data_IF_770107714718
#
_entry.id   IF_770107714718
#
_cell.length_a   1.000
_cell.length_b   1.000
_cell.length_c   1.000
_cell.angle_alpha   90.00
_cell.angle_beta   90.00
_cell.angle_gamma   90.00
#
_symmetry.space_group_name_H-M   'P 1'
#
loop_
_entity.id
_entity.type
_entity.pdbx_description
1 polymer ?
#
# COMPACT_ATOMS: atom_id res chain seq x y z
N UNK A 1 78.15 -15.65 40.11
CA UNK A 1 78.38 -15.62 38.64
C UNK A 1 77.62 -15.11 37.76
N UNK A 2 78.16 -14.32 37.04
CA UNK A 2 78.41 -14.04 35.75
C UNK A 2 77.36 -13.69 35.13
N UNK A 3 76.84 -12.33 34.17
CA UNK A 3 77.26 -12.13 32.91
C UNK A 3 76.30 -12.35 32.01
N UNK A 4 75.89 -12.04 30.69
CA UNK A 4 76.12 -10.65 30.11
C UNK A 4 74.98 -10.31 29.05
N UNK A 5 74.74 -9.42 28.44
CA UNK A 5 74.55 -7.96 27.79
C UNK A 5 75.00 -8.10 26.13
N UNK A 6 73.93 -7.20 25.60
CA UNK A 6 74.18 -7.05 24.14
C UNK A 6 72.78 -7.11 23.48
N UNK A 7 72.03 -5.09 23.07
CA UNK A 7 72.79 -4.20 22.91
C UNK A 7 73.36 -4.22 21.35
N UNK A 8 73.13 -3.98 20.03
CA UNK A 8 73.91 -3.52 19.63
C UNK A 8 72.74 -3.40 18.16
N UNK A 9 73.00 -1.54 17.72
CA UNK A 9 72.25 -0.59 16.63
C UNK A 9 72.77 -1.07 15.36
N UNK A 10 72.17 -0.40 14.56
CA UNK A 10 72.55 0.38 13.05
C UNK A 10 72.30 0.11 11.56
N UNK A 11 72.66 1.05 10.84
CA UNK A 11 73.06 1.05 9.37
C UNK A 11 72.42 1.28 8.61
N UNK A 12 71.70 1.65 7.87
CA UNK A 12 71.17 2.33 6.39
C UNK A 12 72.82 3.14 6.05
N UNK A 13 72.79 2.43 4.56
CA UNK A 13 72.32 3.42 3.40
C UNK A 13 72.10 2.68 2.41
N UNK A 14 70.93 4.00 1.64
CA UNK A 14 70.88 3.96 -0.14
C UNK A 14 72.30 4.77 -0.46
N UNK A 15 72.72 5.15 -1.96
CA UNK A 15 72.14 4.79 -3.32
C UNK A 15 72.89 4.67 -4.25
N UNK A 16 72.43 4.32 -5.76
CA UNK A 16 73.29 4.99 -6.74
C UNK A 16 72.63 3.88 -7.45
N UNK A 17 71.46 4.46 -8.76
CA UNK A 17 71.76 4.97 -9.91
C UNK A 17 71.90 4.05 -11.35
N UNK A 18 70.94 4.43 -12.16
CA UNK A 18 70.68 4.72 -13.51
C UNK A 18 69.55 4.92 -13.67
N UNK A 19 69.43 5.92 -14.45
CA UNK A 19 68.94 6.86 -15.40
C UNK A 19 67.78 6.28 -16.25
N UNK A 20 66.96 6.80 -17.06
CA UNK A 20 66.64 8.13 -17.58
C UNK A 20 65.53 7.54 -18.63
N UNK A 21 64.96 9.01 -19.14
CA UNK A 21 64.34 9.31 -19.93
C UNK A 21 63.24 8.15 -21.10
N UNK A 22 62.80 8.41 -21.58
CA UNK A 22 61.57 9.33 -22.18
C UNK A 22 60.37 8.54 -22.80
N UNK A 23 59.75 9.82 -23.49
CA UNK A 23 58.12 10.02 -24.33
C UNK A 23 57.10 9.70 -23.70
N UNK A 24 55.66 10.19 -23.94
CA UNK A 24 55.25 11.18 -24.30
C UNK A 24 53.99 11.68 -24.62
N UNK A 25 53.26 12.41 -24.55
CA UNK A 25 51.83 12.73 -24.74
C UNK A 25 51.80 12.56 -26.06
N UNK A 26 50.57 11.53 -26.43
CA UNK A 26 49.66 12.25 -27.64
C UNK A 26 48.34 12.55 -27.59
N UNK A 27 47.87 14.20 -27.69
CA UNK A 27 46.88 14.71 -28.28
C UNK A 27 46.29 13.88 -29.48
N UNK A 28 45.25 14.01 -29.84
CA UNK A 28 44.46 14.29 -31.56
C UNK A 28 43.75 14.96 -31.05
N UNK A 29 43.92 16.12 -31.89
CA UNK A 29 42.42 16.97 -32.82
C UNK A 29 43.49 17.73 -33.80
N UNK A 30 42.63 17.18 -34.81
CA UNK A 30 42.27 18.61 -35.68
C UNK A 30 41.42 17.34 -36.94
N UNK A 31 40.63 18.71 -37.55
CA UNK A 31 40.07 19.39 -38.17
C UNK A 31 38.66 19.21 -39.46
N UNK A 32 38.03 20.15 -39.09
CA UNK A 32 36.52 20.39 -40.08
C UNK A 32 37.25 19.93 -41.46
N UNK A 33 36.54 19.39 -42.53
CA UNK A 33 36.10 19.82 -43.91
C UNK A 33 34.64 19.43 -44.29
N UNK A 34 33.56 20.15 -44.41
CA UNK A 34 32.42 20.06 -44.80
C UNK A 34 32.01 19.35 -46.01
N UNK A 35 30.23 19.19 -45.85
CA UNK A 35 29.41 19.09 -46.90
C UNK A 35 29.40 18.01 -47.99
N UNK A 36 28.61 16.94 -47.79
CA UNK A 36 27.59 17.28 -48.94
C UNK A 36 26.42 15.96 -48.62
N UNK A 37 24.84 16.57 -48.77
CA UNK A 37 23.99 15.59 -48.93
C UNK A 37 23.19 14.08 -49.26
N UNK A 38 23.25 13.28 -48.89
CA UNK A 38 22.40 12.31 -49.28
C UNK A 38 21.38 11.68 -48.06
N UNK A 39 20.11 12.17 -48.46
CA UNK A 39 18.87 11.24 -47.65
C UNK A 39 19.07 9.72 -47.18
N UNK A 40 19.30 8.85 -46.22
CA UNK A 40 18.98 7.85 -46.27
C UNK A 40 18.76 7.80 -44.74
N UNK A 41 17.34 6.87 -44.74
CA UNK A 41 16.47 7.15 -43.74
C UNK A 41 16.98 6.37 -42.68
N UNK A 42 17.22 5.96 -40.86
CA UNK A 42 17.38 5.18 -39.99
C UNK A 42 16.76 4.57 -39.65
N UNK A 43 17.13 3.77 -40.05
CA UNK A 43 16.32 2.32 -39.74
C UNK A 43 16.11 1.89 -38.22
N UNK A 44 15.21 2.02 -38.04
CA UNK A 44 14.88 2.13 -36.20
C UNK A 44 15.53 0.84 -35.55
N UNK A 45 16.05 0.42 -35.24
CA UNK A 45 16.78 -1.00 -35.07
C UNK A 45 16.06 -1.00 -33.16
N UNK A 46 15.09 -1.30 -33.51
CA UNK A 46 14.14 -1.48 -31.67
C UNK A 46 14.96 -2.66 -31.20
N UNK A 47 15.39 -2.66 -30.30
CA UNK A 47 16.00 -3.89 -29.53
C UNK A 47 14.41 -4.64 -29.20
N UNK A 48 14.89 -6.39 -29.04
CA UNK A 48 13.76 -7.04 -29.03
C UNK A 48 13.84 -6.57 -27.27
N UNK A 49 12.42 -5.95 -27.30
CA UNK A 49 11.33 -5.11 -26.00
C UNK A 49 12.09 -6.04 -25.21
N UNK A 50 12.40 -5.79 -24.12
CA UNK A 50 12.20 -6.13 -22.53
C UNK A 50 10.84 -6.38 -22.11
N UNK A 51 10.41 -7.51 -21.73
CA UNK A 51 9.36 -7.91 -21.27
C UNK A 51 8.53 -6.73 -20.51
N UNK A 52 7.06 -6.25 -20.51
CA UNK A 52 6.39 -5.14 -19.72
C UNK A 52 7.20 -5.64 -18.57
N UNK A 53 7.89 -4.59 -17.72
CA UNK A 53 8.24 -4.49 -16.40
C UNK A 53 7.03 -4.46 -15.58
N UNK A 54 6.09 -5.71 -14.49
CA UNK A 54 5.16 -5.49 -13.73
C UNK A 54 4.90 -4.66 -13.20
N UNK A 55 4.33 -3.33 -13.64
CA UNK A 55 3.80 -2.27 -12.60
C UNK A 55 3.31 -2.89 -11.16
N UNK A 56 3.55 -1.94 -10.21
CA UNK A 56 2.99 -2.88 -8.67
C UNK A 56 2.39 -1.79 -8.11
N UNK A 57 1.67 -1.30 -7.38
CA UNK A 57 1.40 -0.05 -6.39
C UNK A 57 1.30 -0.79 -4.78
N UNK A 58 1.89 0.02 -4.29
CA UNK A 58 2.40 -0.15 -2.88
C UNK A 58 2.19 0.85 -1.95
N UNK A 59 1.95 0.46 -0.08
CA UNK A 59 1.22 1.81 0.25
C UNK A 59 2.22 1.52 1.42
N UNK A 60 2.06 2.36 1.68
CA UNK A 60 3.01 2.00 3.69
C UNK A 60 2.23 3.59 4.48
N UNK A 61 2.04 3.37 5.76
CA UNK A 61 1.73 4.13 7.06
C UNK A 61 3.31 4.84 6.95
N UNK A 62 3.51 6.35 6.70
CA UNK A 62 4.98 7.26 7.74
C UNK A 62 3.90 7.98 8.64
N UNK A 63 5.08 8.75 9.86
CA UNK A 63 4.92 9.28 10.59
C UNK A 63 4.63 10.87 9.86
N UNK A 64 3.53 11.93 10.20
CA UNK A 64 3.59 13.38 9.89
C UNK A 64 4.64 13.68 9.35
N UNK A 65 6.24 13.92 10.48
CA UNK A 65 6.95 13.89 10.56
C UNK A 65 8.00 14.18 9.19
N UNK A 66 7.85 12.78 9.16
CA UNK A 66 8.60 12.24 7.49
C UNK A 66 8.06 12.47 6.70
N UNK A 67 6.83 12.46 6.55
CA UNK A 67 5.48 13.11 5.42
C UNK A 67 6.16 14.24 5.31
N UNK A 68 6.37 15.12 6.25
CA UNK A 68 7.10 16.76 5.75
C UNK A 68 8.49 17.04 4.88
N UNK A 69 9.51 16.17 5.24
CA UNK A 69 10.74 15.52 4.84
C UNK A 69 10.48 15.10 3.31
N UNK A 70 10.00 13.91 3.07
CA UNK A 70 9.64 13.61 2.17
C UNK A 70 9.09 14.85 0.50
N UNK A 71 8.11 15.04 1.50
CA UNK A 71 7.62 16.42 0.33
C UNK A 71 8.68 17.41 -0.46
N UNK A 72 8.81 18.23 1.26
CA UNK A 72 9.63 19.12 1.33
C UNK A 72 9.60 20.62 1.02
N UNK A 73 10.07 21.59 0.80
CA UNK A 73 9.54 22.61 0.44
C UNK A 73 9.11 22.78 -1.17
N UNK A 74 7.45 23.79 -1.47
CA UNK A 74 6.88 23.29 -2.59
C UNK A 74 6.83 22.04 -3.14
N UNK A 75 6.93 20.69 -2.75
CA UNK A 75 7.07 18.99 -3.40
C UNK A 75 8.67 19.19 -4.11
N UNK A 76 9.42 20.00 -3.50
CA UNK A 76 10.89 20.15 -3.98
C UNK A 76 11.65 18.23 -3.66
N UNK A 77 11.73 17.95 -2.54
CA UNK A 77 12.07 16.40 -2.32
C UNK A 77 11.07 15.17 -3.30
N UNK A 78 9.79 15.16 -2.76
CA UNK A 78 9.11 14.49 -3.30
C UNK A 78 9.50 14.70 -5.29
N UNK A 79 9.55 15.74 -5.82
CA UNK A 79 9.33 15.83 -6.71
C UNK A 79 10.88 15.38 -7.82
N UNK A 80 12.22 15.31 -6.79
CA UNK A 80 13.16 14.50 -6.84
C UNK A 80 13.28 13.26 -6.67
N UNK A 81 12.46 12.65 -5.70
CA UNK A 81 12.32 11.30 -5.57
C UNK A 81 12.04 10.47 -6.67
N UNK A 82 10.48 11.27 -7.46
CA UNK A 82 10.08 10.84 -8.46
C UNK A 82 10.62 10.55 -9.60
N UNK A 83 11.79 12.17 -10.34
CA UNK A 83 12.88 12.28 -11.05
C UNK A 83 14.16 11.14 -11.27
N UNK A 84 14.37 10.88 -9.48
CA UNK A 84 15.79 9.70 -9.72
C UNK A 84 14.59 8.18 -10.01
N UNK A 85 13.67 7.83 -8.96
CA UNK A 85 13.31 6.33 -8.97
C UNK A 85 12.64 5.95 -10.02
N UNK A 86 12.02 7.23 -11.19
CA UNK A 86 10.96 6.81 -11.98
C UNK A 86 9.74 6.09 -11.93
N UNK A 87 9.84 6.52 -10.17
CA UNK A 87 8.31 6.39 -9.60
C UNK A 87 7.10 7.01 -9.42
N UNK A 88 6.32 6.63 -9.21
CA UNK A 88 4.91 7.81 -9.08
C UNK A 88 4.81 8.01 -7.47
N UNK A 89 5.19 8.48 -6.62
CA UNK A 89 4.93 9.12 -5.40
C UNK A 89 3.89 10.09 -4.77
N UNK A 90 3.12 10.13 -3.89
CA UNK A 90 1.60 10.29 -3.62
C UNK A 90 2.06 9.93 -2.13
N UNK A 91 1.57 11.60 -1.31
CA UNK A 91 1.57 11.36 0.03
C UNK A 91 -0.06 12.00 0.16
N UNK A 92 -0.64 11.15 1.05
CA UNK A 92 -2.39 11.12 1.94
C UNK A 92 -2.04 12.96 2.52
N UNK A 93 -3.55 13.63 2.47
CA UNK A 93 -3.27 14.56 3.39
C UNK A 93 -3.34 14.24 4.58
N UNK A 94 -2.78 15.20 5.34
CA UNK A 94 -2.60 15.36 6.57
C UNK A 94 -3.76 15.28 7.66
N UNK A 95 -4.03 14.51 8.46
CA UNK A 95 -5.48 14.46 9.26
C UNK A 95 -5.43 15.03 10.58
N UNK A 96 -6.28 16.12 11.29
CA UNK A 96 -5.95 16.71 12.08
C UNK A 96 -6.32 15.14 13.50
N UNK A 97 -4.94 14.84 14.37
CA UNK A 97 -4.85 14.01 15.50
C UNK A 97 -4.50 12.68 14.89
N UNK A 98 -4.27 12.79 13.66
CA UNK A 98 -3.74 11.47 13.77
C UNK A 98 -2.09 11.86 12.99
N UNK A 99 -1.21 10.58 13.64
CA UNK A 99 0.49 11.17 13.34
C UNK A 99 0.92 10.11 12.68
N UNK A 100 -0.12 9.54 11.37
CA UNK A 100 0.04 8.53 10.67
C UNK A 100 -0.28 9.13 9.39
N UNK A 101 0.41 9.62 8.21
CA UNK A 101 -0.09 9.39 6.48
C UNK A 101 0.23 8.03 6.20
N UNK A 102 -0.74 8.01 4.99
CA UNK A 102 -0.88 7.00 3.88
C UNK A 102 0.37 7.40 2.66
N UNK A 103 1.38 7.16 2.37
CA UNK A 103 2.53 7.16 1.17
C UNK A 103 2.16 5.83 0.35
N UNK A 104 1.97 6.31 -1.12
CA UNK A 104 1.43 5.51 -1.61
C UNK A 104 2.75 5.76 -3.23
N UNK A 105 3.22 4.81 -3.65
CA UNK A 105 4.40 4.39 -4.74
C UNK A 105 3.86 3.67 -5.66
N UNK A 106 3.50 3.72 -6.81
CA UNK A 106 3.77 3.01 -8.38
C UNK A 106 4.54 3.46 -9.21
N UNK A 107 4.25 1.99 -9.91
CA UNK A 107 4.83 2.07 -11.16
C UNK A 107 5.94 0.38 -11.38
N UNK A 108 6.88 0.51 -12.58
CA UNK A 108 7.48 -0.90 -12.11
C UNK A 108 8.45 -1.17 -11.20
N UNK A 109 8.58 -2.26 -10.48
CA UNK A 109 8.78 -2.81 -9.48
C UNK A 109 10.38 -2.27 -9.14
N UNK A 110 11.50 -2.02 -10.28
CA UNK A 110 12.53 -1.37 -9.99
C UNK A 110 12.64 0.08 -9.55
N UNK A 111 11.89 0.71 -10.01
CA UNK A 111 11.43 2.08 -9.68
C UNK A 111 10.75 2.29 -8.57
N UNK A 112 9.18 1.79 -8.12
CA UNK A 112 9.53 1.13 -6.56
C UNK A 112 10.09 1.42 -5.56
N UNK A 113 10.86 0.05 -5.84
CA UNK A 113 11.50 -0.22 -4.60
C UNK A 113 13.02 0.45 -4.36
N UNK A 114 13.51 1.47 -5.83
CA UNK A 114 14.42 2.30 -5.65
C UNK A 114 13.65 3.67 -4.93
N UNK A 115 12.61 4.24 -5.22
CA UNK A 115 11.96 4.64 -4.39
C UNK A 115 11.44 5.18 -2.84
N UNK A 116 11.78 3.78 -2.49
CA UNK A 116 11.34 3.47 -0.88
C UNK A 116 13.14 3.66 -0.52
N UNK A 117 13.94 3.23 -0.84
CA UNK A 117 15.49 3.41 -0.55
C UNK A 117 15.84 5.22 -0.89
N UNK A 118 15.40 5.90 -2.13
CA UNK A 118 15.79 7.34 -1.60
C UNK A 118 14.77 7.81 -0.84
N UNK A 119 13.55 7.48 -0.45
CA UNK A 119 12.82 8.05 0.57
C UNK A 119 13.53 7.65 2.27
N UNK A 120 14.13 6.58 2.20
CA UNK A 120 14.78 6.31 3.56
C UNK A 120 15.94 7.07 3.89
N UNK A 121 16.66 7.23 2.46
CA UNK A 121 17.67 8.48 2.67
C UNK A 121 17.33 9.80 3.03
N UNK A 122 16.33 10.01 2.25
CA UNK A 122 15.89 11.61 2.56
C UNK A 122 15.10 11.85 3.90
N UNK A 123 14.78 10.77 4.48
CA UNK A 123 14.33 10.74 6.34
C UNK A 123 15.48 10.71 6.67
N UNK A 124 16.99 10.20 6.61
CA UNK A 124 17.93 10.07 6.97
C UNK A 124 18.81 11.27 7.11
N UNK A 125 18.33 12.38 5.87
CA UNK A 125 19.41 13.07 5.57
C UNK A 125 20.86 12.87 5.15
N UNK A 126 20.79 11.89 4.03
CA UNK A 126 21.77 11.05 3.56
C UNK A 126 21.79 11.23 2.05
N UNK A 127 22.91 11.37 1.65
CA UNK A 127 23.38 11.85 -0.17
C UNK A 127 22.90 10.69 -1.00
N UNK A 128 22.28 10.80 -1.92
CA UNK A 128 21.64 9.81 -2.83
C UNK A 128 22.48 8.82 -3.55
N UNK A 129 23.75 9.26 -3.88
CA UNK A 129 24.54 8.70 -4.42
C UNK A 129 26.03 7.90 -3.72
N UNK A 130 25.38 7.60 -2.53
CA UNK A 130 25.81 6.55 -1.04
C UNK A 130 25.81 5.45 -0.89
N UNK A 131 26.73 4.14 -0.95
CA UNK A 131 26.07 3.40 -0.70
C UNK A 131 25.89 3.66 1.02
N UNK A 132 24.14 2.96 1.75
CA UNK A 132 24.54 3.06 3.28
C UNK A 132 26.04 2.22 3.85
N UNK A 133 26.61 2.80 4.89
CA UNK A 133 27.41 2.15 5.75
C UNK A 133 27.07 1.38 6.87
N UNK A 134 27.81 0.27 6.96
CA UNK A 134 27.71 0.13 8.96
C UNK A 134 27.69 0.90 9.84
N UNK A 135 26.32 1.06 10.27
CA UNK A 135 26.31 2.35 11.23
C UNK A 135 25.02 3.46 10.67
N UNK A 136 24.65 2.83 9.67
CA UNK A 136 23.80 4.01 8.97
C UNK A 136 22.37 4.12 9.76
N UNK A 137 21.45 5.20 9.89
CA UNK A 137 20.27 5.02 10.99
C UNK A 137 19.12 4.05 9.93
N UNK A 138 19.11 3.31 10.99
CA UNK A 138 17.76 2.35 10.36
C UNK A 138 16.32 2.89 10.90
N UNK A 139 15.43 2.77 9.24
CA UNK A 139 14.13 3.17 9.32
C UNK A 139 13.27 2.15 9.29
N UNK A 140 12.36 2.30 9.94
CA UNK A 140 11.21 0.97 9.86
C UNK A 140 10.08 1.92 8.91
N UNK A 141 9.78 1.11 7.58
CA UNK A 141 8.86 1.24 6.82
C UNK A 141 7.73 -0.05 7.50
N UNK A 142 6.08 1.08 7.32
CA UNK A 142 5.22 -0.17 7.37
C UNK A 142 4.53 -0.17 6.49
N UNK A 143 4.51 -1.33 5.76
CA UNK A 143 3.85 -1.39 4.11
C UNK A 143 2.47 -1.69 4.74
N UNK A 144 1.31 -1.67 3.97
CA UNK A 144 -0.03 -2.24 4.29
C UNK A 144 0.20 -3.57 2.99
N UNK A 145 0.19 -4.36 3.44
CA UNK A 145 0.05 -5.75 2.97
C UNK A 145 -1.62 -6.49 2.52
N UNK A 146 -2.40 -6.44 2.04
CA UNK A 146 -3.86 -6.99 1.81
C UNK A 146 -3.15 -8.57 2.85
N UNK A 147 -4.25 -9.16 3.62
CA UNK A 147 -4.41 -10.04 4.21
C UNK A 147 -4.26 -11.55 3.25
N UNK A 148 -5.26 -11.15 2.49
CA UNK A 148 -5.07 -12.55 1.37
C UNK A 148 -3.51 -12.62 0.74
N UNK A 149 -2.94 -11.51 0.46
CA UNK A 149 -1.28 -12.16 0.12
C UNK A 149 -0.16 -11.66 0.95
N UNK A 150 -0.82 -11.82 2.78
CA UNK A 150 0.27 -12.00 3.74
C UNK A 150 0.84 -13.23 3.69
N UNK A 151 0.12 -13.86 3.35
CA UNK A 151 0.33 -15.50 3.49
C UNK A 151 1.64 -15.91 2.10
N UNK A 152 1.41 -15.13 1.07
CA UNK A 152 2.47 -15.12 -0.04
C UNK A 152 4.08 -14.84 0.46
N UNK A 153 3.82 -13.46 1.50
CA UNK A 153 4.96 -13.18 1.50
C UNK A 153 5.48 -13.62 3.12
N UNK A 154 4.81 -14.16 4.06
CA UNK A 154 5.46 -15.30 5.15
C UNK A 154 6.15 -16.30 4.10
N UNK A 155 5.10 -17.08 3.55
CA UNK A 155 5.87 -18.34 3.06
C UNK A 155 5.62 -19.58 4.14
N UNK A 156 5.41 -20.78 3.57
CA UNK A 156 4.80 -22.02 4.42
C UNK A 156 6.08 -21.69 5.66
N UNK A 157 5.76 -21.73 7.13
CA UNK A 157 6.70 -21.99 7.70
C UNK A 157 7.89 -20.62 8.16
N UNK A 158 7.28 -19.47 8.03
CA UNK A 158 7.95 -18.43 7.22
C UNK A 158 9.14 -18.54 6.74
N UNK A 159 9.24 -19.47 5.52
CA UNK A 159 10.31 -19.95 4.97
C UNK A 159 10.53 -18.49 4.59
N UNK A 160 9.73 -17.75 2.91
CA UNK A 160 10.00 -16.53 2.47
C UNK A 160 10.19 -15.50 3.17
N UNK A 161 9.69 -15.01 4.22
CA UNK A 161 10.19 -13.91 4.82
C UNK A 161 11.41 -13.76 5.57
N UNK A 162 11.70 -15.05 5.91
CA UNK A 162 13.35 -14.94 6.22
C UNK A 162 14.25 -15.24 5.46
N UNK A 163 13.90 -15.91 4.17
CA UNK A 163 14.90 -15.66 2.99
C UNK A 163 15.24 -14.56 1.94
N UNK A 164 13.78 -13.66 2.70
CA UNK A 164 13.94 -11.97 2.37
C UNK A 164 14.67 -10.97 3.22
N UNK A 165 14.77 -11.66 4.82
CA UNK A 165 15.31 -11.15 5.40
C UNK A 165 17.25 -11.15 5.36
N UNK A 166 17.47 -12.58 5.12
CA UNK A 166 18.47 -12.50 5.03
C UNK A 166 19.39 -12.23 3.77
N UNK A 167 18.33 -11.86 2.74
CA UNK A 167 18.74 -11.54 1.26
C UNK A 167 19.09 -9.90 1.34
N UNK A 168 18.41 -9.28 2.25
CA UNK A 168 18.33 -7.94 2.51
C UNK A 168 19.23 -7.08 3.45
N UNK A 169 19.52 -7.97 4.83
CA UNK A 169 19.54 -7.68 5.49
C UNK A 169 18.95 -6.82 6.28
N UNK A 170 17.46 -6.76 6.19
CA UNK A 170 16.39 -6.10 6.73
C UNK A 170 15.85 -6.87 7.86
N UNK A 171 15.45 -6.48 9.05
CA UNK A 171 14.13 -7.28 9.63
C UNK A 171 12.62 -7.08 9.51
N UNK A 172 12.22 -8.11 9.41
CA UNK A 172 10.74 -8.07 8.75
C UNK A 172 10.10 -8.74 9.65
N UNK A 173 8.68 -7.70 10.18
CA UNK A 173 7.75 -8.25 11.24
C UNK A 173 6.51 -8.28 10.70
N UNK A 174 5.79 -9.24 10.07
CA UNK A 174 4.57 -9.51 10.01
C UNK A 174 3.36 -9.17 11.28
N UNK A 175 2.54 -8.62 10.97
CA UNK A 175 1.38 -7.52 12.39
C UNK A 175 0.40 -9.04 11.99
N UNK A 176 -0.58 -9.72 12.97
CA UNK A 176 -0.98 -10.79 13.26
C UNK A 176 -2.39 -10.47 12.94
N UNK A 177 -3.19 -8.89 13.33
CA UNK A 177 -4.37 -8.15 13.22
C UNK A 177 -4.33 -7.64 12.26
N UNK A 178 -5.07 -7.33 11.25
CA UNK A 178 -5.55 -6.46 10.50
C UNK A 178 -6.00 -4.92 10.36
N UNK A 179 -6.00 -3.73 10.21
CA UNK A 179 -5.79 -2.49 10.02
C UNK A 179 -7.63 -2.56 10.53
N UNK A 180 -8.09 -1.62 11.46
CA UNK A 180 -8.88 -1.23 11.59
C UNK A 180 -9.70 -0.66 10.42
N UNK A 181 -11.21 -0.91 10.12
CA UNK A 181 -11.69 -0.74 9.12
C UNK A 181 -11.44 -1.21 7.26
N UNK A 182 -10.01 -2.15 7.55
CA UNK A 182 -9.08 -2.49 5.92
C UNK A 182 -9.49 -4.14 6.48
N UNK A 183 -9.14 -4.41 5.00
CA UNK A 183 -8.23 -5.89 4.63
C UNK A 183 -7.05 -6.00 4.31
N UNK A 184 -6.16 -5.03 4.98
CA UNK A 184 -4.89 -4.78 4.75
C UNK A 184 -4.38 -5.07 6.53
N UNK A 185 -3.12 -5.97 6.35
CA UNK A 185 -2.45 -6.23 7.99
C UNK A 185 -1.10 -5.40 7.44
N UNK A 186 -0.52 -4.98 8.46
CA UNK A 186 1.05 -4.11 8.76
C UNK A 186 2.30 -5.16 8.18
N UNK A 187 3.10 -4.77 7.78
CA UNK A 187 4.36 -5.18 7.25
C UNK A 187 5.48 -4.37 7.70
N UNK A 188 6.03 -4.53 8.84
CA UNK A 188 6.74 -3.77 9.39
C UNK A 188 8.14 -4.25 8.83
N UNK A 189 8.87 -3.31 7.74
CA UNK A 189 10.44 -4.07 7.74
C UNK A 189 11.56 -2.40 7.73
N UNK A 190 12.35 -3.15 8.70
CA UNK A 190 13.66 -2.30 9.47
C UNK A 190 14.65 -2.48 8.64
N UNK A 191 15.79 -1.40 8.65
CA UNK A 191 17.07 -1.62 7.65
C UNK A 191 17.56 0.11 7.47
N UNK A 192 18.89 -0.04 6.77
CA UNK A 192 19.63 0.83 6.00
C UNK A 192 18.44 1.03 5.10
N UNK A 193 19.00 2.14 3.99
CA UNK A 193 17.87 2.44 2.68
C UNK A 193 18.38 1.66 1.87
N UNK A 194 19.47 0.79 1.75
CA UNK A 194 20.08 -0.01 0.78
C UNK A 194 18.99 -1.49 1.14
N UNK A 195 18.91 -1.73 2.35
CA UNK A 195 18.52 -2.85 2.89
C UNK A 195 17.07 -2.82 2.68
N UNK A 196 16.08 -1.85 2.86
CA UNK A 196 14.91 -1.38 2.72
C UNK A 196 14.42 -1.90 1.11
N UNK A 197 15.81 -1.02 0.26
CA UNK A 197 15.59 -1.17 -1.02
C UNK A 197 14.97 -2.67 -1.45
N UNK A 198 16.06 -3.33 -1.11
CA UNK A 198 16.11 -4.94 -1.50
C UNK A 198 15.06 -5.40 -0.96
N UNK A 199 14.86 -5.19 0.70
CA UNK A 199 13.59 -5.86 0.89
C UNK A 199 12.36 -5.48 -0.05
N UNK A 200 11.82 -4.72 -0.25
CA UNK A 200 10.76 -4.10 -1.05
C UNK A 200 11.13 -4.46 -2.57
N UNK A 201 12.26 -5.00 -3.18
CA UNK A 201 12.15 -5.73 -4.36
C UNK A 201 11.75 -6.72 -4.28
N UNK A 202 12.10 -7.62 -3.17
CA UNK A 202 11.68 -9.41 -3.09
C UNK A 202 10.14 -9.08 -2.23
N UNK A 203 9.86 -8.28 -1.81
CA UNK A 203 8.25 -8.30 -1.17
C UNK A 203 7.51 -7.92 -2.73
N UNK A 204 7.86 -6.48 -3.31
CA UNK A 204 7.36 -6.42 -4.52
C UNK A 204 7.08 -7.65 -5.68
N UNK A 205 8.11 -8.42 -6.02
CA UNK A 205 8.17 -9.50 -6.59
C UNK A 205 6.75 -10.76 -6.24
N UNK A 206 7.24 -11.16 -4.75
CA UNK A 206 6.04 -11.88 -4.30
C UNK A 206 4.39 -11.70 -4.61
N UNK A 207 4.39 -10.16 -4.29
CA UNK A 207 3.55 -9.36 -4.54
C UNK A 207 2.49 -9.46 -6.16
N UNK A 208 3.09 -8.93 -7.02
CA UNK A 208 3.04 -9.41 -8.33
C UNK A 208 3.00 -10.76 -8.60
N UNK A 209 3.68 -11.80 -8.24
CA UNK A 209 3.01 -13.43 -8.40
C UNK A 209 1.81 -13.66 -7.63
N UNK A 210 1.52 -13.15 -6.52
CA UNK A 210 0.47 -13.93 -5.85
C UNK A 210 -0.69 -13.13 -6.50
N UNK A 211 -0.80 -11.79 -7.49
CA UNK A 211 -1.67 -10.99 -8.06
C UNK A 211 -1.92 -11.75 -9.02
N UNK A 212 -1.29 -12.73 -9.88
CA UNK A 212 -1.38 -13.27 -11.30
C UNK A 212 -2.28 -14.48 -10.26
N UNK A 213 -1.45 -15.44 -9.27
CA UNK A 213 -1.69 -16.67 -9.20
C UNK A 213 -3.43 -16.73 -8.39
N UNK A 214 -3.89 -15.03 -7.98
CA UNK A 214 -5.18 -15.14 -7.76
C UNK A 214 -5.63 -13.40 -7.81
N UNK A 215 -5.77 -13.41 -9.13
CA UNK A 215 -6.59 -11.83 -9.57
C UNK A 215 -8.11 -11.32 -8.69
N UNK A 216 -8.66 -12.10 -8.25
CA UNK A 216 -10.25 -11.51 -7.75
C UNK A 216 -10.31 -11.10 -6.55
N UNK A 217 -9.21 -10.67 -5.66
CA UNK A 217 -9.35 -10.28 -4.02
C UNK A 217 -9.81 -8.88 -4.62
N UNK A 218 -10.78 -8.75 -3.59
CA UNK A 218 -11.72 -7.47 -3.37
C UNK A 218 -11.29 -6.83 -2.16
N UNK A 219 -9.89 -6.05 -1.96
CA UNK A 219 -9.22 -5.54 -0.66
C UNK A 219 -9.71 -4.01 -0.33
N UNK A 220 -10.30 -3.99 0.25
CA UNK A 220 -10.80 -2.82 1.21
C UNK A 220 -9.28 -2.83 1.92
N UNK A 221 -8.94 -1.13 1.54
CA UNK A 221 -7.68 -0.29 1.42
C UNK A 221 -7.62 0.54 2.43
N UNK A 222 -7.50 0.70 3.52
CA UNK A 222 -7.19 1.29 4.90
C UNK A 222 -7.18 2.50 4.40
N UNK A 223 -7.86 3.30 5.12
CA UNK A 223 -8.19 4.48 5.00
C UNK A 223 -7.93 5.76 6.40
N UNK A 224 -7.04 6.20 7.21
CA UNK A 224 -6.96 6.83 8.70
C UNK A 224 -8.39 7.63 8.28
N UNK A 225 -9.05 7.51 9.53
CA UNK A 225 -10.43 7.90 10.11
C UNK A 225 -9.90 9.00 11.01
N UNK A 226 -10.72 10.80 10.53
CA UNK A 226 -10.97 11.51 11.55
C UNK A 226 -11.85 11.42 12.41
N UNK A 227 -11.78 10.46 13.37
CA UNK A 227 -12.57 10.99 15.12
C UNK A 227 -13.05 12.42 14.97
N UNK A 228 -13.40 13.10 14.47
CA UNK A 228 -13.61 14.20 14.59
C UNK A 228 -15.45 14.09 14.67
N UNK A 229 -15.86 14.08 15.65
CA UNK A 229 -17.01 14.87 15.85
C UNK A 229 -17.43 16.35 15.35
N UNK A 230 -17.61 16.67 14.12
CA UNK A 230 -18.16 17.70 14.74
C UNK A 230 -19.87 17.89 14.99
N UNK A 231 -20.58 18.39 15.60
CA UNK A 231 -21.65 19.07 15.78
C UNK A 231 -21.92 19.47 14.59
N UNK A 232 -23.33 19.44 13.71
CA UNK A 232 -23.92 20.15 12.85
C UNK A 232 -24.33 21.84 13.15
N UNK A 233 -23.53 22.70 12.67
CA UNK A 233 -23.89 23.97 12.23
C UNK A 233 -24.84 24.48 11.48
N UNK A 234 -26.12 24.52 12.27
CA UNK A 234 -27.41 25.08 11.50
C UNK A 234 -26.86 26.26 10.51
N UNK A 235 -27.22 26.02 8.98
CA UNK A 235 -26.75 27.05 7.81
C UNK A 235 -28.56 26.84 7.43
N UNK A 236 -28.80 27.91 7.67
CA UNK A 236 -30.74 27.90 7.14
C UNK A 236 -30.72 27.86 5.37
N UNK A 237 -31.32 27.88 4.98
CA UNK A 237 -31.73 27.41 3.80
C UNK A 237 -32.50 29.08 3.26
N UNK A 238 -31.67 29.76 2.32
CA UNK A 238 -32.35 30.87 1.91
C UNK A 238 -33.13 30.24 0.09
N UNK A 239 -34.58 30.16 0.49
CA UNK A 239 -35.21 29.70 -0.64
C UNK A 239 -35.33 30.51 -1.75
N UNK A 240 -35.05 30.21 -3.32
CA UNK A 240 -35.32 31.13 -4.64
C UNK A 240 -36.13 30.36 -5.38
N UNK A 241 -36.74 30.52 -5.84
CA UNK A 241 -37.89 29.57 -6.86
C UNK A 241 -37.47 29.88 -8.42
N UNK A 242 -37.17 28.96 -9.05
CA UNK A 242 -37.79 28.49 -10.75
C UNK A 242 -37.03 29.43 -11.85
N UNK A 243 -36.87 28.83 -12.35
CA UNK A 243 -37.23 28.59 -13.97
C UNK A 243 -36.90 27.71 -15.02
N UNK A 244 -37.78 26.83 -15.65
CA UNK A 244 -37.46 25.53 -16.42
C UNK A 244 -36.87 25.87 -17.86
N UNK A 245 -35.70 25.00 -18.55
CA UNK A 245 -35.41 25.32 -19.81
C UNK A 245 -35.52 23.90 -19.93
N UNK A 246 -36.60 23.34 -21.25
CA UNK A 246 -36.71 22.39 -21.53
C UNK A 246 -36.17 22.17 -23.17
N UNK A 247 -34.74 21.80 -23.18
CA UNK A 247 -33.79 21.60 -24.00
C UNK A 247 -32.37 20.91 -24.21
N UNK A 248 -32.49 19.01 -23.74
CA UNK A 248 -31.15 18.90 -23.93
C UNK A 248 -31.47 17.47 -23.66
N UNK A 249 -31.84 17.14 -24.84
CA UNK A 249 -31.76 15.72 -25.30
C UNK A 249 -30.19 14.64 -25.23
N UNK A 250 -30.13 13.72 -24.24
CA UNK A 250 -28.32 13.83 -24.24
C UNK A 250 -28.43 12.49 -23.59
N UNK A 251 -28.34 10.99 -23.94
CA UNK A 251 -27.65 10.15 -22.97
C UNK A 251 -26.88 10.46 -21.90
N UNK A 252 -27.37 10.38 -20.81
CA UNK A 252 -26.17 10.33 -19.93
C UNK A 252 -25.95 9.11 -19.14
N UNK A 253 -25.61 8.19 -19.59
CA UNK A 253 -25.02 7.13 -17.94
C UNK A 253 -24.68 8.09 -17.00
N UNK A 254 -25.75 8.02 -15.95
CA UNK A 254 -25.33 8.61 -14.69
C UNK A 254 -24.20 7.96 -14.03
N UNK A 255 -23.56 8.30 -13.57
CA UNK A 255 -22.54 8.30 -12.43
C UNK A 255 -23.34 7.08 -11.38
N UNK A 256 -22.86 5.39 -11.93
CA UNK A 256 -23.09 4.17 -10.85
C UNK A 256 -23.18 5.05 -9.01
N UNK A 257 -24.03 5.44 -8.76
CA UNK A 257 -24.53 5.92 -7.49
C UNK A 257 -24.77 4.73 -6.52
N UNK A 258 -23.48 5.01 -5.42
CA UNK A 258 -23.64 3.83 -4.06
C UNK A 258 -24.91 3.91 -3.48
N UNK A 259 -25.86 3.28 -3.67
CA UNK A 259 -27.00 2.90 -2.52
C UNK A 259 -26.95 2.55 -1.13
N UNK A 260 -27.85 2.66 -0.42
CA UNK A 260 -27.24 1.80 0.52
C UNK A 260 -29.11 1.61 1.68
N UNK A 261 -29.37 0.15 1.71
CA UNK A 261 -30.24 -0.71 2.23
C UNK A 261 -29.93 -0.93 3.48
N UNK A 262 -31.57 -0.87 4.10
CA UNK A 262 -31.30 -1.31 5.74
C UNK A 262 -31.92 -2.67 5.99
N UNK A 263 -31.98 -3.85 6.50
CA UNK A 263 -32.50 -4.62 7.14
C UNK A 263 -32.42 -4.72 8.17
N UNK A 264 -33.41 -5.44 9.22
CA UNK A 264 -33.75 -6.04 10.21
C UNK A 264 -33.98 -7.40 10.11
N UNK A 265 -32.44 -7.74 11.19
CA UNK A 265 -32.31 -9.13 11.38
C UNK A 265 -32.54 -9.24 12.99
N UNK A 266 -33.52 -10.45 13.54
CA UNK A 266 -33.87 -10.91 14.53
C UNK A 266 -32.32 -11.55 15.71
N UNK A 267 -32.07 -11.02 16.43
CA UNK A 267 -30.73 -11.42 17.64
C UNK A 267 -30.57 -12.92 17.56
N UNK A 268 -31.28 -13.25 17.42
CA UNK A 268 -31.15 -15.18 17.65
C UNK A 268 -30.57 -15.27 16.38
N UNK A 269 -30.97 -14.64 15.14
CA UNK A 269 -30.68 -15.44 14.19
C UNK A 269 -29.28 -14.84 13.29
N UNK A 270 -28.89 -13.66 14.35
CA UNK A 270 -27.59 -13.09 13.49
C UNK A 270 -27.02 -13.57 13.72
N UNK A 271 -26.58 -14.51 14.60
CA UNK A 271 -25.11 -15.39 14.62
C UNK A 271 -24.73 -16.15 13.41
N UNK A 272 -26.04 -17.17 13.06
CA UNK A 272 -26.00 -17.83 11.07
C UNK A 272 -25.35 -16.78 10.21
N UNK A 273 -25.72 -15.41 10.56
CA UNK A 273 -25.50 -14.69 9.38
C UNK A 273 -23.86 -13.87 9.80
N UNK A 274 -22.91 -14.10 10.75
CA UNK A 274 -21.91 -13.52 10.67
C UNK A 274 -21.20 -15.45 10.75
N UNK A 275 -21.61 -16.12 11.33
CA UNK A 275 -20.74 -17.03 11.34
C UNK A 275 -19.83 -17.26 12.74
N UNK A 276 -18.59 -18.09 13.09
CA UNK A 276 -17.70 -18.81 13.46
C UNK A 276 -16.76 -17.30 12.96
N UNK A 277 -16.17 -16.57 13.98
CA UNK A 277 -15.05 -15.63 13.15
C UNK A 277 -15.42 -14.62 12.39
N UNK A 278 -16.95 -14.46 12.02
CA UNK A 278 -17.10 -13.87 11.10
C UNK A 278 -17.22 -14.37 9.39
N UNK A 279 -16.91 -15.56 9.69
CA UNK A 279 -16.73 -16.58 8.08
C UNK A 279 -17.66 -16.07 7.14
N UNK A 280 -18.50 -16.63 7.95
CA UNK A 280 -20.01 -16.04 6.81
C UNK A 280 -20.50 -15.06 6.21
N UNK A 281 -20.18 -13.84 7.36
CA UNK A 281 -20.45 -12.56 6.59
C UNK A 281 -19.57 -12.18 5.56
N UNK A 282 -18.42 -12.29 5.97
CA UNK A 282 -17.44 -12.36 5.22
C UNK A 282 -17.33 -12.84 3.78
N UNK A 283 -17.98 -13.74 3.31
CA UNK A 283 -18.06 -15.01 2.34
C UNK A 283 -19.70 -14.26 2.18
N UNK A 284 -20.41 -13.51 2.31
CA UNK A 284 -21.71 -12.69 1.71
C UNK A 284 -21.11 -11.72 1.31
N UNK A 285 -20.09 -10.69 2.28
CA UNK A 285 -19.85 -9.27 1.60
C UNK A 285 -18.84 -9.58 -0.27
N UNK A 286 -18.07 -10.54 0.27
CA UNK A 286 -17.37 -11.23 -0.85
C UNK A 286 -17.96 -11.03 -2.62
N UNK A 287 -19.26 -12.44 -2.25
CA UNK A 287 -19.98 -12.49 -3.44
C UNK A 287 -20.91 -11.42 -3.47
N UNK A 288 -21.61 -10.51 -2.72
CA UNK A 288 -22.81 -9.42 -3.21
C UNK A 288 -21.45 -8.40 -3.46
N UNK A 289 -19.95 -8.12 -2.79
CA UNK A 289 -19.19 -6.94 -3.56
C UNK A 289 -20.04 -5.49 -3.02
N UNK A 290 -20.60 -6.12 -1.88
CA UNK A 290 -21.62 -5.05 -1.32
C UNK A 290 -20.75 -4.55 0.34
N UNK A 291 -20.26 -3.53 0.94
CA UNK A 291 -20.17 -3.06 2.07
C UNK A 291 -21.63 -3.65 3.15
N UNK A 292 -20.95 -4.47 4.34
CA UNK A 292 -22.21 -4.46 5.10
C UNK A 292 -21.82 -4.33 6.35
N UNK A 293 -22.39 -3.60 7.17
CA UNK A 293 -22.12 -3.62 8.63
C UNK A 293 -23.30 -4.05 9.85
N UNK A 294 -23.12 -4.74 10.09
CA UNK A 294 -23.78 -5.38 11.13
C UNK A 294 -24.22 -4.27 12.38
N UNK A 295 -25.19 -3.87 13.11
CA UNK A 295 -24.74 -2.82 14.11
C UNK A 295 -25.11 -3.53 15.59
N UNK A 296 -24.35 -3.03 16.87
CA UNK A 296 -24.57 -3.14 18.10
C UNK A 296 -26.44 -3.54 18.14
N UNK A 297 -26.96 -4.26 19.24
CA UNK A 297 -28.42 -4.53 19.20
C UNK A 297 -28.77 -3.15 20.02
N UNK A 298 -29.74 -2.68 19.71
CA UNK A 298 -29.82 -1.33 20.36
C UNK A 298 -29.76 -0.02 19.57
N UNK A 299 -28.88 -0.07 18.42
CA UNK A 299 -28.31 0.79 17.77
C UNK A 299 -29.10 1.89 17.04
N UNK A 300 -29.24 3.11 16.67
CA UNK A 300 -30.16 3.80 16.05
C UNK A 300 -29.37 3.68 14.37
N UNK A 301 -30.30 3.22 13.47
CA UNK A 301 -29.72 3.92 12.14
C UNK A 301 -29.54 5.21 11.59
N UNK A 302 -28.60 5.23 10.66
CA UNK A 302 -28.45 6.57 10.48
C UNK A 302 -29.10 6.54 8.74
N UNK A 303 -30.50 6.85 8.55
CA UNK A 303 -31.25 6.79 7.22
C UNK A 303 -30.58 7.26 6.27
N UNK A 304 -31.26 7.25 4.91
CA UNK A 304 -30.26 7.92 3.69
C UNK A 304 -30.13 9.54 3.75
N UNK A 305 -31.06 9.84 4.09
CA UNK A 305 -31.18 11.69 4.50
C UNK A 305 -30.43 12.19 6.19
N UNK A 306 -30.07 11.43 6.74
CA UNK A 306 -29.35 11.94 8.22
C UNK A 306 -30.94 11.58 9.14
N UNK A 307 -31.99 11.15 8.95
CA UNK A 307 -32.70 11.33 9.50
C UNK A 307 -32.88 9.69 10.74
N UNK A 308 -32.79 9.65 11.68
CA UNK A 308 -32.61 8.59 12.64
C UNK A 308 -33.74 7.69 11.78
N UNK A 309 -33.16 6.46 11.72
CA UNK A 309 -33.81 5.17 11.69
C UNK A 309 -34.89 4.99 12.99
N UNK A 310 -35.92 3.90 12.50
CA UNK A 310 -36.78 3.88 13.91
C UNK A 310 -36.17 3.07 14.56
N UNK A 311 -35.70 3.09 15.85
CA UNK A 311 -34.75 2.13 16.30
C UNK A 311 -35.35 0.79 16.58
N UNK A 312 -34.35 -0.09 15.73
CA UNK A 312 -34.90 -1.40 15.60
C UNK A 312 -35.73 -1.73 17.00
N UNK A 313 -36.22 -2.79 17.10
CA UNK A 313 -37.06 -3.36 18.14
C UNK A 313 -36.02 -4.22 18.91
N UNK A 314 -36.56 -4.11 20.49
CA UNK A 314 -35.52 -4.69 21.42
C UNK A 314 -35.18 -6.44 21.21
N UNK A 315 -35.78 -7.26 20.22
CA UNK A 315 -34.93 -8.22 19.32
C UNK A 315 -34.29 -8.07 17.81
N UNK A 316 -34.23 -7.19 17.76
CA UNK A 316 -33.39 -7.10 16.34
C UNK A 316 -32.41 -5.97 15.88
N UNK A 317 -31.32 -6.59 15.24
CA UNK A 317 -30.26 -5.99 14.70
C UNK A 317 -30.51 -5.30 13.23
N UNK A 318 -30.05 -4.22 12.99
CA UNK A 318 -29.56 -3.43 11.83
C UNK A 318 -28.13 -3.86 11.22
N UNK A 319 -29.12 -4.22 9.89
CA UNK A 319 -27.76 -4.43 9.16
C UNK A 319 -27.63 -3.42 7.73
N UNK A 320 -26.62 -2.78 7.65
CA UNK A 320 -26.10 -1.76 6.71
C UNK A 320 -25.67 -2.17 5.33
N UNK A 321 -26.18 -2.21 4.37
CA UNK A 321 -25.59 -2.42 3.47
C UNK A 321 -25.07 -1.04 2.16
N UNK A 322 -24.35 -1.03 1.81
CA UNK A 322 -24.12 -0.17 0.72
C UNK A 322 -23.24 -0.49 -0.25
N UNK A 323 -23.50 -0.22 -1.29
CA UNK A 323 -22.72 -0.85 -2.68
C UNK A 323 -23.63 -0.33 -4.12
N UNK A 324 -23.55 -0.95 -4.79
CA UNK A 324 -24.10 -0.69 -6.42
C UNK A 324 -25.56 -1.48 -5.95
N UNK A 325 -26.72 -1.04 -6.67
CA UNK A 325 -28.19 -1.60 -6.49
C UNK A 325 -28.33 -3.05 -6.64
N UNK A 326 -27.72 -3.76 -7.80
CA UNK A 326 -27.51 -4.91 -8.03
C UNK A 326 -26.26 -6.00 -6.71
N UNK A 327 -25.51 -5.06 -6.59
CA UNK A 327 -24.48 -5.46 -5.47
C UNK A 327 -25.78 -5.46 -4.10
N UNK A 328 -26.36 -5.20 -3.56
CA UNK A 328 -27.14 -4.80 -2.44
C UNK A 328 -28.26 -5.85 -2.84
N UNK A 329 -28.93 -5.58 -3.85
CA UNK A 329 -30.35 -7.20 -4.45
C UNK A 329 -29.31 -8.77 -4.03
N UNK A 330 -27.77 -8.90 -4.54
CA UNK A 330 -27.51 -9.80 -4.29
C UNK A 330 -27.09 -10.44 -3.17
N UNK A 331 -26.67 -9.25 -1.83
CA UNK A 331 -26.16 -9.29 -0.62
C UNK A 331 -27.74 -9.71 -0.06
N UNK A 332 -28.84 -8.98 -0.07
CA UNK A 332 -30.04 -8.93 0.79
C UNK A 332 -30.23 -10.54 0.15
N UNK A 333 -30.40 -11.19 -0.62
CA UNK A 333 -31.06 -12.31 -0.95
C UNK A 333 -30.35 -13.38 -0.54
N UNK A 334 -28.51 -13.28 -0.49
CA UNK A 334 -28.08 -14.26 0.55
C UNK A 334 -28.12 -14.38 2.01
N UNK A 335 -28.29 -13.28 2.62
CA UNK A 335 -29.04 -12.70 3.68
C UNK A 335 -29.87 -14.07 3.91
N UNK A 336 -30.74 -13.48 3.68
CA UNK A 336 -32.23 -14.06 3.33
C UNK A 336 -32.23 -15.45 3.49
N UNK A 337 -31.25 -16.09 2.33
CA UNK A 337 -31.70 -17.06 2.34
C UNK A 337 -30.75 -18.05 2.91
N UNK A 338 -29.70 -17.62 3.64
CA UNK A 338 -29.22 -17.86 5.08
C UNK A 338 -30.13 -17.94 5.88
N UNK A 339 -30.66 -16.96 6.91
CA UNK A 339 -31.69 -17.10 7.94
C UNK A 339 -32.91 -17.78 7.41
N UNK A 340 -33.27 -18.27 6.24
CA UNK A 340 -34.12 -19.45 5.91
C UNK A 340 -33.84 -20.76 6.35
N UNK A 341 -32.39 -20.88 5.88
CA UNK A 341 -31.61 -22.04 6.22
C UNK A 341 -31.56 -22.43 7.79
N UNK A 342 -31.06 -21.71 8.62
CA UNK A 342 -30.89 -21.56 9.81
C UNK A 342 -32.85 -21.94 10.59
N UNK A 343 -33.54 -21.13 9.77
CA UNK A 343 -34.91 -21.12 10.50
C UNK A 343 -35.32 -22.63 10.22
N UNK A 344 -35.24 -23.29 9.08
CA UNK A 344 -35.76 -24.64 8.10
C UNK A 344 -34.68 -25.87 9.76
N UNK A 345 -33.06 -25.52 10.06
CA UNK A 345 -32.85 -26.50 10.58
C UNK A 345 -33.31 -26.17 12.42
N UNK A 346 -33.64 -24.79 12.79
CA UNK A 346 -34.34 -24.99 14.38
C UNK A 346 -35.78 -25.92 14.15
N UNK A 347 -36.70 -25.81 12.99
CA UNK A 347 -37.58 -26.32 12.95
C UNK A 347 -37.40 -28.40 12.81
N UNK A 348 -36.18 -28.55 11.99
CA UNK A 348 -36.09 -29.76 12.13
C UNK A 348 -35.77 -30.51 13.75
N UNK A 349 -34.77 -29.18 14.48
CA UNK A 349 -34.14 -29.73 15.69
C UNK A 349 -35.61 -29.71 16.89
N UNK A 350 -36.48 -29.42 16.87
CA UNK A 350 -37.72 -28.81 17.33
C UNK A 350 -38.46 -30.37 16.75
N UNK A 351 -39.03 -31.16 15.79
CA UNK A 351 -39.37 -32.21 15.40
C UNK A 351 -38.63 -33.37 15.96
N UNK A 352 -37.07 -33.49 16.31
CA UNK A 352 -36.52 -34.97 16.62
C UNK A 352 -36.12 -34.58 18.03
N UNK A 353 -37.00 -33.93 19.10
CA UNK A 353 -36.57 -33.67 20.40
C UNK A 353 -37.95 -34.01 21.21
N UNK A 354 -39.05 -34.83 20.75
CA UNK A 354 -40.75 -34.85 20.69
C UNK A 354 -40.82 -36.66 21.08
#
# INVERSE_FOLDING_TARGET
MKHALADTAASTPSPTDRNAADMASSEVKREDTGSATTSAAPSNSSAPGAPPAANIHMRCLIVTQDASIIIGKGGSHVNEIREKSGARVMVSESIPGNPERILNVSGPLDAVSKAFGLIVRRINDEPFDKASVPGSRAVTIKFMIPNSRMGSVIGKGGTKIKEIQDASGARLNASEGMLPGSTERVLSVSGVADAIHIATYYIGNILIEANERMPSSNNSSYRPSSYSRRPPSYQGSSYVPGYSNPYAGGSHSAPQQLQTQQIYIPNDLVGCIIGKGGAKINEIRHMSASQIKIMEPGAVGVGMNGAPAPAGGEGERLVVITGQPANIQMAVQLLYHRLEQEKQKQLRAQQTGA
#
